data_IF_884585046119
#
_entry.id   IF_884585046119
#
_cell.length_a   1.000
_cell.length_b   1.000
_cell.length_c   1.000
_cell.angle_alpha   90.00
_cell.angle_beta   90.00
_cell.angle_gamma   90.00
#
_symmetry.space_group_name_H-M   'P 1'
#
loop_
_entity.id
_entity.type
_entity.pdbx_description
1 polymer ?
#
# COMPACT_ATOMS: atom_id res chain seq x y z
N UNK A 1 61.39 -37.20 32.41
CA UNK A 1 62.15 -35.56 33.35
C UNK A 1 60.20 -35.36 33.32
N UNK A 2 59.79 -35.19 34.99
CA UNK A 2 58.34 -34.79 35.14
C UNK A 2 59.01 -33.32 35.42
N UNK A 3 58.45 -32.66 34.92
CA UNK A 3 57.79 -31.42 34.65
C UNK A 3 56.37 -30.91 35.72
N UNK A 4 57.58 -30.60 37.09
CA UNK A 4 56.24 -29.83 37.51
C UNK A 4 55.58 -28.60 37.45
N UNK A 5 54.75 -28.01 36.66
CA UNK A 5 53.71 -26.90 36.18
C UNK A 5 53.49 -26.08 37.61
N UNK A 6 53.88 -24.94 37.53
CA UNK A 6 53.43 -24.09 38.67
C UNK A 6 52.15 -24.04 38.67
N UNK A 7 51.12 -23.26 39.77
CA UNK A 7 49.40 -23.53 39.59
C UNK A 7 49.11 -22.76 38.83
N UNK A 8 49.97 -21.61 38.78
CA UNK A 8 49.46 -20.06 38.17
C UNK A 8 49.54 -20.29 36.34
N UNK A 9 51.08 -21.23 35.95
CA UNK A 9 50.96 -21.53 34.69
C UNK A 9 49.92 -22.41 33.97
N UNK A 10 49.09 -23.77 35.24
CA UNK A 10 48.56 -24.40 34.99
C UNK A 10 46.94 -23.52 35.07
N UNK A 11 46.69 -22.52 35.75
CA UNK A 11 45.58 -21.98 35.21
C UNK A 11 45.90 -21.18 34.45
N UNK A 12 46.74 -20.83 33.77
CA UNK A 12 46.60 -19.77 32.43
C UNK A 12 47.02 -20.73 31.14
N UNK A 13 47.31 -21.92 31.39
CA UNK A 13 46.70 -23.40 30.24
C UNK A 13 45.28 -23.87 29.79
N UNK A 14 44.89 -24.25 31.13
CA UNK A 14 43.52 -24.07 31.60
C UNK A 14 42.89 -23.25 31.13
N UNK A 15 43.36 -21.97 31.03
CA UNK A 15 42.21 -20.62 30.58
C UNK A 15 42.54 -20.53 29.03
N UNK A 16 43.19 -21.03 28.39
CA UNK A 16 43.80 -20.98 26.90
C UNK A 16 43.34 -22.28 26.03
N UNK A 17 43.39 -23.28 27.17
CA UNK A 17 42.47 -24.46 26.40
C UNK A 17 41.10 -24.17 26.24
N UNK A 18 40.51 -23.51 27.69
CA UNK A 18 38.95 -23.42 27.45
C UNK A 18 38.51 -22.31 26.31
N UNK A 19 39.44 -21.56 26.17
CA UNK A 19 38.84 -20.82 25.44
C UNK A 19 39.25 -21.20 23.84
N UNK A 20 40.43 -22.25 23.27
CA UNK A 20 40.65 -22.59 22.22
C UNK A 20 39.19 -23.53 21.83
N UNK A 21 38.53 -24.35 22.72
CA UNK A 21 37.48 -25.44 23.28
C UNK A 21 36.37 -24.26 22.51
N UNK A 22 35.80 -23.36 23.24
CA UNK A 22 34.98 -22.52 22.82
C UNK A 22 35.01 -21.78 21.73
N UNK A 23 36.12 -21.45 21.08
CA UNK A 23 36.10 -21.26 19.71
C UNK A 23 35.53 -22.26 18.70
N UNK A 24 36.64 -23.58 19.05
CA UNK A 24 36.02 -24.68 18.22
C UNK A 24 35.03 -24.84 17.67
N UNK A 25 34.24 -24.87 18.79
CA UNK A 25 32.53 -25.07 19.11
C UNK A 25 31.78 -24.24 18.77
N UNK A 26 32.17 -22.91 18.70
CA UNK A 26 31.60 -21.62 17.86
C UNK A 26 31.64 -21.91 16.69
N UNK A 27 32.90 -22.14 15.61
CA UNK A 27 33.21 -22.20 14.71
C UNK A 27 32.25 -23.74 14.12
N UNK A 28 32.39 -25.02 14.63
CA UNK A 28 31.50 -26.16 14.18
C UNK A 28 29.92 -25.82 14.05
N UNK A 29 29.76 -25.36 15.15
CA UNK A 29 28.15 -24.14 15.13
C UNK A 29 27.79 -23.39 13.73
N UNK A 30 28.86 -22.46 14.12
CA UNK A 30 28.88 -21.76 12.39
C UNK A 30 28.54 -22.44 11.24
N UNK A 31 29.48 -23.66 11.05
CA UNK A 31 29.21 -24.16 10.12
C UNK A 31 28.11 -25.49 9.59
N UNK A 32 27.71 -25.57 10.71
CA UNK A 32 26.38 -26.14 10.85
C UNK A 32 25.53 -25.66 10.12
N UNK A 33 25.41 -23.89 10.65
CA UNK A 33 24.19 -23.10 9.98
C UNK A 33 24.59 -23.25 8.91
N UNK A 34 25.49 -22.52 8.50
CA UNK A 34 25.72 -22.33 6.98
C UNK A 34 25.56 -23.76 6.05
N UNK A 35 25.59 -24.71 6.58
CA UNK A 35 25.15 -25.91 5.58
C UNK A 35 23.72 -26.21 6.01
N UNK A 36 23.08 -25.71 6.82
CA UNK A 36 21.50 -26.01 6.88
C UNK A 36 20.87 -24.93 5.94
N UNK A 37 21.57 -23.58 5.94
CA UNK A 37 20.45 -22.63 5.44
C UNK A 37 20.87 -22.04 3.96
N UNK A 38 22.52 -22.54 3.53
CA UNK A 38 23.04 -22.28 2.08
C UNK A 38 22.15 -22.22 1.68
N UNK A 39 21.08 -23.95 1.15
CA UNK A 39 20.51 -24.41 0.21
C UNK A 39 18.74 -23.78 0.18
N UNK A 40 18.46 -22.80 1.42
CA UNK A 40 17.26 -21.56 1.73
C UNK A 40 17.71 -20.57 1.30
N UNK A 41 18.67 -20.20 0.64
CA UNK A 41 18.77 -18.81 0.58
C UNK A 41 17.79 -18.61 -0.91
N UNK A 42 17.55 -17.81 -1.18
CA UNK A 42 15.89 -17.04 -1.81
C UNK A 42 15.09 -17.38 -1.55
N UNK A 43 14.97 -18.16 -0.01
CA UNK A 43 13.07 -18.93 -0.06
C UNK A 43 12.69 -18.44 1.51
N UNK A 44 11.62 -18.90 1.66
CA UNK A 44 11.01 -18.17 2.85
C UNK A 44 11.66 -18.91 3.59
N UNK A 45 11.75 -18.47 5.30
CA UNK A 45 11.97 -19.01 6.42
C UNK A 45 11.42 -18.98 7.61
N UNK A 46 10.57 -19.16 8.11
CA UNK A 46 10.08 -18.93 9.48
C UNK A 46 10.85 -19.41 10.62
N UNK A 47 10.51 -18.12 11.60
CA UNK A 47 11.37 -17.82 13.08
C UNK A 47 10.13 -17.91 13.84
N UNK A 48 10.55 -17.22 15.05
CA UNK A 48 9.57 -17.09 16.48
C UNK A 48 10.55 -15.85 16.49
N UNK A 49 9.68 -14.93 17.20
CA UNK A 49 10.37 -13.33 17.42
C UNK A 49 10.88 -13.50 19.35
N UNK A 50 12.10 -13.67 19.91
CA UNK A 50 12.71 -13.55 20.84
C UNK A 50 12.22 -12.32 21.92
N UNK A 51 12.52 -11.41 21.08
CA UNK A 51 12.30 -10.00 21.80
C UNK A 51 12.55 -8.73 20.13
N UNK A 52 11.42 -7.72 20.61
CA UNK A 52 12.51 -6.30 20.36
C UNK A 52 13.06 -5.55 20.80
N UNK A 53 13.75 -5.30 20.24
CA UNK A 53 15.20 -4.19 20.68
C UNK A 53 14.84 -2.75 20.61
N UNK A 54 15.80 -2.20 21.43
CA UNK A 54 15.21 -0.41 21.81
C UNK A 54 15.38 0.08 20.82
N UNK A 55 16.61 -0.28 19.83
CA UNK A 55 17.57 -0.14 18.52
C UNK A 55 16.21 -0.29 17.57
N UNK A 56 15.22 -0.83 17.44
CA UNK A 56 14.13 -1.23 16.60
C UNK A 56 14.46 -2.21 15.89
N UNK A 57 15.79 -3.12 16.52
CA UNK A 57 15.65 -4.48 15.13
C UNK A 57 14.91 -5.34 16.12
N UNK A 58 14.87 -6.40 15.44
CA UNK A 58 13.93 -7.74 15.76
C UNK A 58 14.46 -9.34 15.83
N UNK A 59 14.89 -9.68 17.38
CA UNK A 59 15.65 -11.24 17.53
C UNK A 59 14.77 -12.07 17.26
N UNK A 60 15.08 -12.88 16.24
CA UNK A 60 14.47 -14.08 15.60
C UNK A 60 15.13 -15.16 15.49
N UNK A 61 14.78 -16.65 16.39
CA UNK A 61 14.74 -17.91 16.51
C UNK A 61 14.54 -18.46 15.68
N UNK A 62 15.53 -19.30 14.49
CA UNK A 62 14.92 -20.42 14.02
C UNK A 62 15.78 -21.92 14.29
N UNK A 63 15.09 -22.88 13.99
CA UNK A 63 14.47 -24.21 13.85
C UNK A 63 15.14 -24.46 15.86
N UNK A 64 15.09 -23.61 17.02
CA UNK A 64 15.56 -23.35 18.17
C UNK A 64 16.98 -23.80 18.32
N UNK A 65 17.78 -23.10 17.66
CA UNK A 65 19.06 -23.04 17.47
C UNK A 65 20.29 -21.65 16.97
N UNK A 66 19.16 -21.10 15.72
CA UNK A 66 20.04 -19.95 15.28
C UNK A 66 19.19 -18.56 15.45
N UNK A 67 20.11 -17.57 15.85
CA UNK A 67 19.49 -16.45 16.03
C UNK A 67 19.88 -15.30 15.20
N UNK A 68 19.03 -15.02 14.16
CA UNK A 68 19.16 -13.82 13.54
C UNK A 68 18.34 -12.46 13.98
N UNK A 69 18.80 -11.29 13.59
CA UNK A 69 18.06 -9.88 13.50
C UNK A 69 17.50 -9.76 12.11
N UNK A 70 16.38 -9.35 12.35
CA UNK A 70 16.07 -8.34 11.38
C UNK A 70 15.84 -7.03 11.40
N UNK A 71 16.91 -6.16 10.84
CA UNK A 71 17.19 -4.13 11.17
C UNK A 71 15.72 -3.54 10.65
N UNK A 72 15.72 -2.64 11.19
CA UNK A 72 14.77 -1.64 10.90
C UNK A 72 14.34 -1.15 9.34
N UNK A 73 15.37 -1.32 8.80
CA UNK A 73 15.76 -0.86 6.92
C UNK A 73 15.15 -2.31 6.48
N UNK A 74 14.82 -3.50 7.11
CA UNK A 74 14.16 -4.58 6.53
C UNK A 74 12.83 -5.21 7.10
N UNK A 75 12.48 -4.34 7.77
CA UNK A 75 10.52 -4.51 8.40
C UNK A 75 9.72 -4.08 7.68
N UNK A 76 8.29 -4.12 7.52
CA UNK A 76 7.57 -3.60 6.61
C UNK A 76 6.90 -2.44 8.06
N UNK A 77 6.83 -1.16 7.48
CA UNK A 77 6.78 -0.17 8.26
C UNK A 77 4.96 -0.40 8.63
N UNK A 78 4.57 -0.52 10.11
CA UNK A 78 3.83 -0.84 11.26
C UNK A 78 3.27 -1.66 11.59
N UNK A 79 4.11 -3.16 10.76
CA UNK A 79 4.31 -4.27 11.65
C UNK A 79 4.45 -4.18 13.38
N UNK A 80 3.90 -4.78 13.95
CA UNK A 80 3.93 -5.35 15.25
C UNK A 80 4.26 -6.52 16.02
N UNK A 81 5.04 -6.99 16.41
CA UNK A 81 5.40 -8.23 16.90
C UNK A 81 5.40 -8.29 18.49
N UNK A 82 4.92 -9.43 18.53
CA UNK A 82 5.07 -10.12 20.10
C UNK A 82 6.28 -11.15 20.43
N UNK A 83 6.41 -11.18 21.49
CA UNK A 83 7.64 -12.18 22.09
C UNK A 83 6.36 -13.94 21.57
N UNK A 84 7.52 -14.62 20.88
CA UNK A 84 6.80 -15.89 20.53
C UNK A 84 5.89 -15.86 19.07
N UNK A 85 5.84 -14.91 18.64
CA UNK A 85 4.92 -14.61 17.89
C UNK A 85 5.98 -15.72 16.30
N UNK A 86 4.94 -16.19 15.52
CA UNK A 86 5.51 -16.58 14.08
C UNK A 86 5.58 -15.50 13.16
N UNK A 87 7.02 -15.35 12.42
CA UNK A 87 7.29 -14.27 11.18
C UNK A 87 7.90 -15.33 10.44
N UNK A 88 7.64 -14.86 9.11
CA UNK A 88 8.10 -15.22 7.85
C UNK A 88 9.19 -14.12 7.60
N UNK A 89 10.52 -14.45 7.10
CA UNK A 89 11.26 -13.80 6.29
C UNK A 89 12.01 -14.62 4.99
N UNK A 90 12.14 -13.67 4.16
CA UNK A 90 12.91 -14.11 3.09
C UNK A 90 14.21 -14.08 3.52
N UNK A 91 15.13 -15.34 3.35
CA UNK A 91 16.63 -15.48 3.64
C UNK A 91 17.46 -14.56 1.85
N UNK A 92 18.26 -13.39 2.17
CA UNK A 92 19.02 -13.22 1.71
C UNK A 92 20.15 -14.03 1.16
N UNK A 93 20.86 -14.27 2.51
CA UNK A 93 22.47 -14.73 2.60
C UNK A 93 22.53 -15.11 3.56
N UNK A 94 23.49 -16.51 3.56
CA UNK A 94 23.74 -16.30 4.53
C UNK A 94 25.74 -16.54 4.86
N UNK A 95 26.00 -15.91 5.68
CA UNK A 95 27.27 -15.80 6.05
C UNK A 95 28.07 -16.04 7.01
N UNK A 96 29.51 -16.82 6.96
CA UNK A 96 30.33 -17.58 7.64
C UNK A 96 31.17 -16.74 8.59
N UNK A 97 30.84 -15.22 8.35
CA UNK A 97 32.04 -13.85 8.95
C UNK A 97 31.91 -13.65 10.46
N UNK A 98 32.71 -14.58 11.37
CA UNK A 98 32.57 -14.26 12.90
C UNK A 98 32.57 -12.79 13.24
N UNK A 99 32.36 -11.74 12.42
CA UNK A 99 32.84 -10.52 12.37
C UNK A 99 30.74 -9.88 12.39
N UNK A 100 30.28 -10.36 11.93
CA UNK A 100 28.58 -9.83 11.57
C UNK A 100 28.29 -10.46 12.84
N UNK A 101 27.14 -9.79 12.70
CA UNK A 101 26.29 -9.76 14.46
C UNK A 101 25.40 -11.24 13.83
N UNK A 102 25.17 -11.19 12.93
CA UNK A 102 23.91 -12.37 12.25
C UNK A 102 24.43 -13.48 11.01
N UNK A 103 24.52 -14.85 11.49
CA UNK A 103 25.06 -15.40 10.07
C UNK A 103 24.21 -15.45 9.18
N UNK A 104 22.68 -15.31 9.33
CA UNK A 104 21.66 -14.70 8.55
C UNK A 104 21.60 -13.61 8.13
N UNK A 105 21.33 -13.18 6.97
CA UNK A 105 20.66 -12.05 6.19
C UNK A 105 19.34 -12.16 6.00
N UNK A 106 18.29 -11.56 6.92
CA UNK A 106 16.83 -11.61 6.33
C UNK A 106 16.08 -10.26 5.65
N UNK A 107 15.57 -10.51 5.10
CA UNK A 107 14.49 -9.17 5.37
C UNK A 107 12.83 -9.86 4.99
N UNK A 108 12.08 -8.72 5.49
CA UNK A 108 10.43 -8.84 4.50
C UNK A 108 10.33 -7.54 3.93
N UNK A 109 10.94 -6.96 3.59
CA UNK A 109 11.19 -5.86 2.32
C UNK A 109 11.65 -6.24 0.90
N UNK A 110 12.29 -7.26 0.83
CA UNK A 110 13.02 -7.77 -0.69
C UNK A 110 11.46 -8.44 -1.46
N UNK A 111 11.74 -7.49 -3.02
CA UNK A 111 10.45 -8.49 -3.64
C UNK A 111 10.78 -9.72 -3.77
N UNK A 112 11.43 -10.38 -3.21
CA UNK A 112 11.78 -12.01 -3.74
C UNK A 112 10.53 -12.78 -2.28
N UNK A 113 10.46 -11.90 -1.19
CA UNK A 113 9.40 -12.32 -0.27
C UNK A 113 7.65 -12.07 -0.79
N UNK A 114 7.54 -11.48 -1.49
CA UNK A 114 6.31 -11.62 -2.27
C UNK A 114 6.43 -12.78 -3.01
N UNK A 115 7.28 -12.81 -4.34
CA UNK A 115 7.16 -13.53 -5.43
C UNK A 115 7.26 -14.96 -4.84
N UNK A 116 8.01 -15.28 -3.62
CA UNK A 116 7.45 -16.82 -3.19
C UNK A 116 6.77 -17.16 -2.07
N UNK A 117 5.68 -15.74 -1.52
CA UNK A 117 4.66 -15.82 -0.95
C UNK A 117 4.11 -16.45 -2.23
N UNK A 118 3.53 -15.93 -3.39
CA UNK A 118 3.25 -16.60 -4.45
C UNK A 118 2.86 -17.53 -4.83
N UNK A 119 4.39 -18.06 -5.02
CA UNK A 119 4.75 -19.72 -5.02
C UNK A 119 3.96 -20.54 -4.25
N UNK A 120 3.81 -20.11 -3.17
CA UNK A 120 3.25 -20.92 -1.63
C UNK A 120 1.93 -21.12 -2.15
N UNK A 121 0.79 -19.94 -2.18
CA UNK A 121 -0.46 -19.70 -2.12
C UNK A 121 -0.58 -20.56 -3.93
N UNK A 122 -0.39 -20.36 -5.17
CA UNK A 122 -0.72 -20.09 -5.89
C UNK A 122 0.05 -21.62 -6.73
N UNK A 123 -1.08 -22.55 -6.54
CA UNK A 123 -0.94 -24.27 -7.35
C UNK A 123 0.08 -23.89 -8.61
N UNK A 124 -0.60 -23.46 -9.48
CA UNK A 124 -0.26 -22.63 -11.18
C UNK A 124 0.58 -22.25 -11.43
N UNK A 125 1.35 -21.50 -9.98
CA UNK A 125 3.23 -21.21 -9.92
C UNK A 125 4.05 -22.02 -9.18
N UNK A 126 3.56 -22.96 -8.44
CA UNK A 126 4.17 -23.96 -7.85
C UNK A 126 4.94 -25.09 -8.99
N UNK A 127 4.16 -25.36 -9.96
CA UNK A 127 3.65 -26.19 -10.93
C UNK A 127 4.54 -25.30 -11.91
N UNK A 128 4.40 -24.35 -12.28
CA UNK A 128 5.43 -23.50 -13.33
C UNK A 128 4.65 -23.26 -14.28
N UNK A 129 3.35 -23.60 -14.44
CA UNK A 129 2.44 -23.27 -15.70
C UNK A 129 2.28 -22.05 -15.67
N UNK A 130 2.02 -21.03 -14.56
CA UNK A 130 2.31 -19.55 -14.04
C UNK A 130 3.38 -19.34 -14.12
N UNK A 131 4.04 -17.88 -14.44
CA UNK A 131 5.57 -17.55 -13.54
C UNK A 131 5.32 -15.83 -13.35
N UNK A 132 5.84 -15.43 -12.01
CA UNK A 132 6.19 -14.03 -11.86
C UNK A 132 7.25 -13.67 -12.93
N UNK A 133 7.15 -12.82 -13.46
CA UNK A 133 8.43 -12.51 -13.99
C UNK A 133 9.09 -10.90 -14.06
N UNK A 134 8.22 -10.04 -13.29
CA UNK A 134 9.07 -8.82 -12.46
C UNK A 134 7.98 -8.85 -11.01
N UNK A 135 8.68 -8.10 -10.40
CA UNK A 135 8.02 -7.66 -8.80
C UNK A 135 8.97 -6.28 -8.37
N UNK A 136 7.82 -5.77 -8.35
CA UNK A 136 8.20 -3.71 -7.86
C UNK A 136 7.23 -3.90 -6.37
N UNK A 137 8.11 -3.51 -5.70
CA UNK A 137 7.17 -3.14 -4.49
C UNK A 137 7.52 -2.20 -3.38
N UNK A 138 6.38 -1.21 -3.03
CA UNK A 138 6.89 -0.64 -1.47
C UNK A 138 6.46 -1.03 -0.86
N UNK A 139 6.89 -1.62 0.58
CA UNK A 139 6.59 -2.49 1.21
C UNK A 139 5.67 -1.90 2.56
N UNK A 140 4.46 -2.66 2.79
CA UNK A 140 3.87 -2.13 3.80
C UNK A 140 2.78 -1.21 2.97
N UNK A 141 2.63 -0.67 1.58
CA UNK A 141 1.99 0.24 1.10
C UNK A 141 1.14 -0.42 -0.05
N UNK A 142 2.16 -1.02 -1.33
CA UNK A 142 1.39 -1.35 -2.87
C UNK A 142 2.77 -1.89 -3.27
N UNK A 143 2.20 -2.91 -3.60
CA UNK A 143 3.18 -4.07 -4.69
C UNK A 143 2.85 -4.20 -6.05
N UNK A 144 3.17 -4.37 -7.06
CA UNK A 144 3.01 -4.94 -8.56
C UNK A 144 3.65 -5.85 -9.13
N UNK A 145 3.08 -7.32 -9.51
CA UNK A 145 3.98 -8.11 -9.98
C UNK A 145 3.27 -8.36 -11.43
N UNK A 146 4.18 -8.86 -12.18
CA UNK A 146 3.96 -9.24 -13.57
C UNK A 146 4.18 -10.37 -13.59
N UNK A 147 2.45 -11.21 -14.47
CA UNK A 147 2.35 -12.53 -14.67
C UNK A 147 2.27 -12.62 -15.51
N UNK A 148 2.86 -14.02 -16.49
CA UNK A 148 2.82 -15.05 -17.57
C UNK A 148 2.67 -16.20 -17.57
N UNK A 149 1.90 -16.80 -18.27
CA UNK A 149 1.12 -18.36 -18.42
C UNK A 149 1.96 -18.58 -19.32
N UNK A 150 2.70 -20.09 -19.67
CA UNK A 150 3.10 -20.23 -20.41
C UNK A 150 1.97 -21.70 -20.87
N UNK A 151 0.70 -21.70 -20.64
CA UNK A 151 -0.41 -22.68 -20.91
C UNK A 151 -1.19 -21.24 -21.07
N UNK A 152 -1.97 -21.15 -22.53
CA UNK A 152 -2.83 -20.37 -23.24
C UNK A 152 -3.91 -20.75 -22.68
N UNK A 153 -4.65 -21.64 -21.93
CA UNK A 153 -5.78 -22.03 -21.37
C UNK A 153 -6.23 -21.77 -20.16
N UNK A 154 -4.93 -21.46 -19.60
CA UNK A 154 -4.54 -20.36 -18.21
C UNK A 154 -4.23 -19.26 -17.97
N UNK A 155 -5.31 -18.35 -17.47
CA UNK A 155 -5.33 -16.96 -17.10
C UNK A 155 -4.47 -16.49 -16.10
N UNK A 156 -3.12 -16.14 -16.17
CA UNK A 156 -2.84 -15.71 -14.85
C UNK A 156 -2.77 -15.22 -14.09
N UNK A 157 -3.68 -14.37 -14.58
CA UNK A 157 -4.01 -12.89 -13.11
C UNK A 157 -5.15 -13.64 -12.46
N UNK A 158 -6.42 -14.50 -12.83
CA UNK A 158 -6.93 -15.25 -12.37
C UNK A 158 -6.65 -16.47 -11.54
N UNK A 159 -5.19 -16.82 -11.93
CA UNK A 159 -5.15 -18.01 -11.30
C UNK A 159 -4.36 -17.51 -9.82
N UNK A 160 -3.33 -16.26 -9.77
CA UNK A 160 -2.90 -15.11 -8.82
C UNK A 160 -3.75 -14.86 -7.94
N UNK A 161 -4.95 -14.24 -8.59
CA UNK A 161 -6.32 -13.66 -7.35
C UNK A 161 -6.84 -14.62 -6.83
N UNK A 162 -6.86 -15.64 -7.44
CA UNK A 162 -8.06 -17.07 -7.17
C UNK A 162 -9.84 -16.28 -6.90
N UNK A 163 -10.49 -17.30 -6.57
CA UNK A 163 -11.83 -17.32 -6.43
C UNK A 163 -11.83 -16.08 -5.58
N UNK A 164 -12.67 -15.08 -6.09
CA UNK A 164 -13.08 -13.95 -5.23
C UNK A 164 -11.93 -13.20 -4.21
N UNK A 165 -11.02 -13.08 -5.19
CA UNK A 165 -9.80 -13.09 -4.00
C UNK A 165 -8.47 -13.62 -3.44
N UNK A 166 -9.25 -14.64 -2.75
CA UNK A 166 -8.91 -15.54 -1.91
C UNK A 166 -7.63 -15.52 -2.09
N UNK A 167 -7.02 -16.07 -2.77
CA UNK A 167 -5.62 -16.42 -2.84
C UNK A 167 -4.27 -15.11 -2.40
N UNK A 168 -4.78 -13.90 -3.32
CA UNK A 168 -4.55 -12.88 -2.88
C UNK A 168 -4.67 -11.91 -1.69
N UNK A 169 -5.51 -12.01 -0.80
CA UNK A 169 -6.04 -11.83 0.16
C UNK A 169 -5.12 -11.73 1.55
N UNK A 170 -4.89 -13.82 1.30
CA UNK A 170 -4.02 -14.15 1.91
C UNK A 170 -2.94 -13.66 2.02
N UNK A 171 -2.12 -13.29 1.72
CA UNK A 171 -0.94 -12.60 0.91
C UNK A 171 -0.60 -11.27 1.39
N UNK A 172 -1.70 -10.58 1.19
CA UNK A 172 -2.68 -9.47 1.64
C UNK A 172 -2.40 -8.78 3.56
N UNK A 173 -2.90 -9.91 3.81
CA UNK A 173 -2.55 -10.72 5.08
C UNK A 173 -1.99 -10.46 5.84
N UNK A 174 -0.77 -11.15 5.17
CA UNK A 174 0.64 -11.72 5.85
C UNK A 174 1.35 -10.73 5.35
N UNK A 175 1.38 -9.64 4.70
CA UNK A 175 2.55 -8.73 4.65
C UNK A 175 1.43 -7.24 5.21
N UNK A 176 0.51 -7.33 6.01
CA UNK A 176 0.03 -6.69 6.90
C UNK A 176 -1.09 -5.64 6.17
N UNK A 177 -1.59 -5.93 5.29
CA UNK A 177 -2.30 -5.07 4.55
C UNK A 177 -2.10 -4.04 3.21
N UNK A 178 -0.42 -4.69 2.85
CA UNK A 178 0.04 -4.38 1.13
C UNK A 178 -1.11 -4.98 0.00
N UNK A 179 -1.28 -3.49 -0.52
CA UNK A 179 -2.32 -3.87 -1.60
C UNK A 179 -1.39 -4.53 -2.62
N UNK A 180 -2.06 -5.13 -3.25
CA UNK A 180 -0.69 -6.15 -4.69
C UNK A 180 -1.89 -5.97 -5.64
N UNK A 181 -0.98 -5.39 -6.56
CA UNK A 181 -1.59 -5.49 -8.44
C UNK A 181 -1.16 -6.85 -9.08
N UNK A 182 -2.03 -7.45 -9.93
CA UNK A 182 -1.63 -8.86 -10.96
C UNK A 182 -1.79 -7.83 -11.88
N UNK A 183 -0.30 -8.06 -12.60
CA UNK A 183 -0.49 -7.22 -14.60
C UNK A 183 -0.10 -8.33 -14.97
N UNK A 184 -0.74 -8.36 -16.00
CA UNK A 184 -0.35 -9.56 -17.16
C UNK A 184 0.66 -9.21 -17.94
N UNK A 185 1.60 -9.59 -17.96
CA UNK A 185 2.85 -9.76 -18.80
C UNK A 185 2.86 -9.66 -20.23
N UNK A 186 3.42 -8.72 -21.03
CA UNK A 186 3.54 -9.08 -22.27
C UNK A 186 4.83 -8.41 -23.07
N UNK A 187 5.62 -9.38 -23.93
CA UNK A 187 6.53 -8.58 -24.96
C UNK A 187 6.50 -7.43 -25.38
N UNK A 188 5.29 -6.87 -25.89
CA UNK A 188 5.11 -5.85 -26.18
C UNK A 188 5.05 -4.64 -25.28
N UNK A 189 6.24 -3.83 -25.13
CA UNK A 189 6.01 -2.54 -23.92
C UNK A 189 5.20 -1.85 -24.05
N UNK A 190 4.29 -1.37 -25.23
CA UNK A 190 2.99 -0.65 -25.12
C UNK A 190 1.86 -1.36 -24.00
N UNK A 191 1.75 -2.66 -25.08
CA UNK A 191 0.54 -3.61 -23.90
C UNK A 191 0.96 -3.60 -21.97
N UNK A 192 2.29 -3.73 -22.44
CA UNK A 192 2.78 -4.06 -21.09
C UNK A 192 2.47 -2.78 -20.06
N UNK A 193 3.15 -1.57 -20.40
CA UNK A 193 2.59 -0.19 -20.33
C UNK A 193 1.06 0.13 -19.86
N UNK A 194 0.44 -0.22 -20.14
CA UNK A 194 -1.18 -0.06 -20.42
C UNK A 194 -1.72 -1.09 -19.35
N UNK A 195 -1.22 -2.28 -19.53
CA UNK A 195 -1.74 -3.28 -17.70
C UNK A 195 -0.81 -2.70 -17.12
N UNK A 196 0.23 -2.34 -16.73
CA UNK A 196 0.45 -1.66 -15.60
C UNK A 196 0.63 -0.61 -15.13
N UNK A 197 0.05 0.25 -16.01
CA UNK A 197 -0.46 1.80 -15.39
C UNK A 197 -2.06 1.47 -15.00
N UNK A 198 -2.61 0.74 -15.23
CA UNK A 198 -4.31 -0.03 -15.36
C UNK A 198 -4.33 0.16 -13.55
N UNK A 199 -5.71 0.86 -13.24
CA UNK A 199 -6.92 1.45 -13.83
C UNK A 199 -7.05 2.38 -14.82
N UNK A 200 -6.11 3.16 -15.39
CA UNK A 200 -6.05 4.05 -15.85
C UNK A 200 -5.94 4.15 -17.14
N UNK A 201 -6.44 4.30 -18.29
CA UNK A 201 -6.98 4.54 -19.95
C UNK A 201 -5.74 5.27 -20.64
N UNK A 202 -5.36 4.69 -20.94
CA UNK A 202 -3.85 5.52 -21.63
C UNK A 202 -4.90 5.89 -23.55
N UNK A 203 -4.56 7.08 -23.88
CA UNK A 203 -4.74 7.71 -25.49
C UNK A 203 -3.51 7.45 -26.36
N UNK A 204 -2.48 7.74 -25.71
CA UNK A 204 -1.68 7.52 -27.07
C UNK A 204 -0.26 7.48 -25.84
N UNK A 205 0.90 7.00 -26.60
CA UNK A 205 2.23 6.38 -26.25
C UNK A 205 3.35 6.49 -27.15
N UNK A 206 4.17 7.41 -26.62
CA UNK A 206 5.49 7.19 -27.41
C UNK A 206 6.62 6.60 -26.79
N UNK A 207 7.35 5.97 -26.94
CA UNK A 207 8.42 4.81 -26.58
C UNK A 207 10.20 4.98 -26.92
N UNK A 208 10.61 5.48 -26.15
CA UNK A 208 12.15 5.73 -26.56
C UNK A 208 13.11 4.63 -26.03
N UNK A 209 13.45 4.01 -27.12
CA UNK A 209 13.66 2.88 -26.67
C UNK A 209 15.34 3.04 -25.96
N UNK A 210 15.86 3.76 -26.67
CA UNK A 210 17.22 4.52 -26.52
C UNK A 210 18.22 4.53 -25.35
N UNK A 211 16.65 5.12 -24.77
CA UNK A 211 16.89 6.20 -23.32
C UNK A 211 15.50 5.08 -22.07
N UNK A 212 15.04 4.68 -22.41
CA UNK A 212 14.00 3.71 -21.63
C UNK A 212 13.38 4.45 -21.11
N UNK A 213 12.50 5.92 -22.16
CA UNK A 213 11.68 6.38 -21.71
C UNK A 213 10.45 5.94 -22.45
N UNK A 214 9.08 6.35 -21.58
CA UNK A 214 8.01 6.41 -21.90
C UNK A 214 6.78 7.12 -21.70
N UNK A 215 7.22 7.97 -22.80
CA UNK A 215 5.99 9.78 -22.53
C UNK A 215 4.34 9.04 -22.78
N UNK A 216 3.73 8.92 -21.71
CA UNK A 216 2.60 8.11 -21.75
C UNK A 216 1.55 9.76 -21.78
N UNK A 217 0.18 9.86 -22.69
CA UNK A 217 -0.90 10.59 -22.27
C UNK A 217 -2.30 10.25 -22.28
N UNK A 218 -2.78 10.45 -21.15
CA UNK A 218 -3.92 10.57 -20.45
C UNK A 218 -4.95 11.15 -20.80
N UNK A 219 -6.67 11.09 -20.76
CA UNK A 219 -7.48 12.18 -20.40
C UNK A 219 -7.02 12.88 -19.26
N UNK A 220 -7.82 14.08 -19.40
CA UNK A 220 -7.35 14.94 -18.35
C UNK A 220 -8.06 14.35 -16.67
N UNK A 221 -9.32 13.42 -16.90
CA UNK A 221 -10.25 12.96 -15.43
C UNK A 221 -9.16 11.94 -15.27
N UNK A 222 -8.51 10.95 -15.82
CA UNK A 222 -7.85 9.77 -15.78
C UNK A 222 -6.18 10.15 -15.25
N UNK A 223 -5.64 11.35 -15.25
CA UNK A 223 -4.54 12.07 -14.73
C UNK A 223 -4.36 11.36 -13.53
N UNK A 224 -5.12 11.47 -12.50
CA UNK A 224 -5.23 11.50 -10.92
C UNK A 224 -4.63 10.02 -11.19
N UNK A 225 -5.53 9.22 -11.61
CA UNK A 225 -5.48 7.40 -11.70
C UNK A 225 -4.44 6.88 -12.40
N UNK A 226 -3.45 7.48 -12.95
CA UNK A 226 -2.37 7.11 -13.98
C UNK A 226 -1.71 6.91 -12.86
N UNK A 227 -0.76 8.50 -12.21
CA UNK A 227 0.04 8.91 -10.92
C UNK A 227 -0.37 8.11 -9.91
N UNK A 228 -1.32 7.86 -9.24
CA UNK A 228 -1.73 7.51 -8.49
C UNK A 228 -1.49 8.48 -7.17
N UNK A 229 -1.74 7.82 -5.89
CA UNK A 229 -1.65 8.35 -4.74
C UNK A 229 0.16 8.75 -4.60
N UNK A 230 0.62 9.92 -4.14
CA UNK A 230 2.60 10.33 -4.15
C UNK A 230 3.14 9.44 -5.93
N UNK A 231 2.27 9.73 -6.57
CA UNK A 231 3.23 9.09 -7.39
C UNK A 231 3.27 7.78 -7.33
N UNK A 232 2.78 6.74 -6.70
CA UNK A 232 3.20 5.49 -6.42
C UNK A 232 3.08 4.89 -7.52
N UNK A 233 1.10 4.64 -8.38
CA UNK A 233 1.03 4.02 -9.59
C UNK A 233 2.12 3.75 -10.42
N UNK A 234 2.51 5.17 -11.38
CA UNK A 234 4.03 5.62 -12.03
C UNK A 234 4.80 4.74 -11.69
N UNK A 235 5.15 5.22 -10.53
CA UNK A 235 6.70 4.51 -9.93
C UNK A 235 6.87 3.34 -9.64
N UNK A 236 5.62 2.53 -9.48
CA UNK A 236 5.84 0.95 -9.43
C UNK A 236 5.54 0.21 -10.83
N UNK A 237 4.88 0.94 -11.90
CA UNK A 237 4.72 0.60 -13.70
C UNK A 237 6.47 0.98 -13.68
N UNK A 238 6.57 1.95 -13.80
CA UNK A 238 8.42 2.19 -13.97
C UNK A 238 9.38 1.09 -13.70
N UNK A 239 9.09 0.92 -12.38
CA UNK A 239 10.17 0.03 -11.50
C UNK A 239 9.52 -2.14 -12.12
N UNK A 240 8.72 -1.78 -12.64
CA UNK A 240 7.78 -3.20 -12.87
C UNK A 240 8.78 -3.69 -14.18
N UNK A 241 8.15 -2.58 -15.35
CA UNK A 241 8.42 -1.96 -16.99
C UNK A 241 10.26 -2.22 -16.91
N UNK A 242 10.95 -1.70 -16.25
CA UNK A 242 12.01 -1.08 -16.53
C UNK A 242 12.45 0.23 -16.97
N UNK A 243 11.24 0.83 -17.45
CA UNK A 243 11.53 2.17 -18.32
C UNK A 243 11.18 3.21 -17.13
N UNK A 244 11.65 4.03 -17.54
CA UNK A 244 10.80 5.75 -17.34
C UNK A 244 9.76 6.29 -17.47
N UNK A 245 8.83 6.42 -16.90
CA UNK A 245 6.99 7.04 -17.03
C UNK A 245 6.94 8.18 -16.68
N UNK A 246 6.46 9.00 -17.69
CA UNK A 246 6.68 9.89 -18.05
C UNK A 246 4.64 10.17 -17.92
N UNK A 247 3.81 10.88 -17.52
CA UNK A 247 2.55 11.04 -17.81
C UNK A 247 2.13 12.38 -17.73
N UNK A 248 1.40 12.59 -18.76
CA UNK A 248 0.96 13.57 -19.30
C UNK A 248 -0.56 14.19 -19.42
N UNK A 249 -1.01 14.75 -19.31
CA UNK A 249 -3.16 15.25 -19.48
C UNK A 249 -2.84 15.52 -21.18
N UNK A 250 -3.77 14.99 -21.73
CA UNK A 250 -3.81 15.59 -22.94
C UNK A 250 -4.56 16.95 -23.20
N UNK A 251 -3.80 18.17 -23.60
CA UNK A 251 -4.21 19.48 -23.45
C UNK A 251 -5.80 19.56 -24.56
N UNK A 252 -5.78 18.81 -25.34
CA UNK A 252 -6.87 18.98 -26.38
C UNK A 252 -8.16 18.95 -25.76
N UNK A 253 -8.06 18.25 -24.58
CA UNK A 253 -9.56 17.44 -24.23
C UNK A 253 -10.00 18.74 -22.97
N UNK A 254 -9.37 19.15 -22.62
CA UNK A 254 -9.68 20.65 -21.60
C UNK A 254 -9.77 21.47 -22.23
N UNK A 255 -9.47 21.67 -23.47
CA UNK A 255 -10.20 23.11 -24.47
C UNK A 255 -11.50 22.64 -24.94
N UNK A 256 -11.63 21.47 -25.53
CA UNK A 256 -12.69 20.96 -26.95
C UNK A 256 -13.89 21.01 -25.33
N UNK A 257 -13.50 20.43 -23.84
CA UNK A 257 -14.79 20.38 -22.92
C UNK A 257 -14.95 22.12 -22.60
N UNK A 258 -14.02 22.88 -22.21
CA UNK A 258 -14.48 24.16 -21.86
C UNK A 258 -15.56 24.88 -23.16
N UNK A 259 -15.20 24.79 -24.88
CA UNK A 259 -15.66 24.95 -25.62
C UNK A 259 -17.44 24.35 -25.94
N UNK A 260 -17.54 23.34 -25.65
CA UNK A 260 -18.64 22.62 -25.55
C UNK A 260 -19.51 23.02 -24.22
N UNK A 261 -18.79 23.28 -23.08
CA UNK A 261 -19.46 23.27 -22.23
C UNK A 261 -20.00 25.07 -22.23
N UNK A 262 -19.36 26.00 -22.99
CA UNK A 262 -19.65 26.96 -23.06
C UNK A 262 -20.44 27.29 -24.24
N UNK A 263 -20.45 26.49 -25.34
CA UNK A 263 -21.96 26.50 -26.03
C UNK A 263 -22.67 26.28 -25.54
N UNK A 264 -22.78 25.21 -24.90
CA UNK A 264 -24.13 24.40 -23.88
C UNK A 264 -24.33 24.96 -22.88
N UNK A 265 -23.80 26.38 -22.46
CA UNK A 265 -24.43 27.31 -21.69
C UNK A 265 -25.12 28.53 -22.52
N UNK A 266 -24.61 28.85 -23.69
CA UNK A 266 -25.06 29.67 -24.52
C UNK A 266 -26.28 29.19 -25.16
N UNK A 267 -26.74 27.99 -26.15
CA UNK A 267 -27.41 27.42 -26.35
C UNK A 267 -28.83 27.79 -25.33
N UNK A 268 -28.34 26.92 -23.95
CA UNK A 268 -29.48 27.31 -22.69
C UNK A 268 -30.20 28.62 -22.84
N UNK A 269 -29.20 29.39 -22.71
CA UNK A 269 -29.57 31.11 -22.68
C UNK A 269 -30.24 31.71 -23.86
N UNK A 270 -30.25 31.13 -25.21
CA UNK A 270 -30.70 31.43 -26.14
C UNK A 270 -32.04 31.09 -26.37
N UNK A 271 -32.51 29.53 -25.71
CA UNK A 271 -33.94 28.98 -25.55
C UNK A 271 -34.57 29.80 -24.20
N UNK A 272 -33.37 30.21 -23.38
CA UNK A 272 -34.30 31.19 -22.06
C UNK A 272 -34.76 32.50 -22.45
N UNK A 273 -33.94 33.25 -23.62
CA UNK A 273 -34.53 34.60 -24.15
C UNK A 273 -35.62 34.11 -24.95
N UNK A 274 -35.65 33.07 -26.09
CA UNK A 274 -36.60 32.23 -26.94
C UNK A 274 -37.91 32.76 -25.93
N UNK A 275 -37.80 31.74 -24.42
CA UNK A 275 -38.83 31.45 -24.24
C UNK A 275 -39.35 32.67 -22.88
N UNK A 276 -38.71 33.07 -22.63
CA UNK A 276 -38.84 35.03 -22.14
C UNK A 276 -39.67 35.89 -23.45
N UNK A 277 -39.35 35.65 -24.30
CA UNK A 277 -39.95 36.55 -25.59
C UNK A 277 -41.47 36.15 -26.10
N UNK A 278 -41.47 34.83 -25.85
CA UNK A 278 -42.84 34.44 -26.06
C UNK A 278 -43.51 34.22 -24.98
N UNK A 279 -43.30 34.28 -23.98
CA UNK A 279 -44.05 34.59 -22.85
C UNK A 279 -44.50 36.86 -22.92
N UNK A 280 -43.73 36.99 -22.93
CA UNK A 280 -44.26 38.75 -23.26
C UNK A 280 -45.15 38.81 -24.73
N UNK A 281 -45.14 38.02 -25.19
CA UNK A 281 -45.63 38.09 -26.61
C UNK A 281 -47.08 37.80 -26.15
N UNK A 282 -47.19 36.75 -25.78
CA UNK A 282 -48.55 36.14 -25.23
C UNK A 282 -49.09 37.14 -23.95
N UNK A 283 -48.56 38.02 -23.16
CA UNK A 283 -48.92 38.75 -22.26
C UNK A 283 -48.45 40.10 -22.34
N UNK A 284 -48.90 40.25 -24.02
CA UNK A 284 -49.34 41.26 -24.88
C UNK A 284 -50.53 41.44 -25.70
N UNK A 285 -50.73 40.00 -26.14
CA UNK A 285 -51.51 39.56 -26.95
C UNK A 285 -53.13 39.88 -25.64
N UNK A 286 -52.77 39.09 -24.81
CA UNK A 286 -54.29 39.28 -23.52
C UNK A 286 -54.30 40.30 -23.03
N UNK A 287 -53.72 41.48 -23.25
CA UNK A 287 -53.87 42.84 -22.78
C UNK A 287 -54.63 43.55 -23.81
N UNK A 288 -54.72 43.35 -25.46
CA UNK A 288 -55.44 43.47 -26.30
C UNK A 288 -57.05 43.61 -26.18
N UNK A 289 -57.57 42.49 -25.43
CA UNK A 289 -59.18 41.94 -25.51
C UNK A 289 -59.98 42.52 -24.16
N UNK A 290 -59.47 43.54 -23.47
CA UNK A 290 -60.00 43.47 -22.23
C UNK A 290 -60.26 45.40 -21.94
N UNK A 291 -60.66 45.88 -22.93
CA UNK A 291 -61.43 47.29 -23.17
C UNK A 291 -62.46 47.25 -23.92
N UNK A 292 -63.40 46.78 -23.07
CA UNK A 292 -64.68 47.49 -23.20
C UNK A 292 -65.62 46.61 -22.07
N UNK A 293 -65.92 47.06 -21.19
CA UNK A 293 -67.61 47.12 -20.27
C UNK A 293 -67.58 47.69 -18.94
N UNK A 294 -68.02 48.95 -19.16
CA UNK A 294 -68.96 49.32 -18.06
C UNK A 294 -68.80 48.88 -16.46
N UNK A 295 -68.14 50.64 -16.28
CA UNK A 295 -68.83 51.29 -14.80
C UNK A 295 -69.04 50.33 -14.08
N UNK A 296 -69.22 51.49 -12.93
CA UNK A 296 -70.20 51.46 -11.72
C UNK A 296 -69.35 50.69 -10.20
N UNK A 297 -69.06 51.29 -9.47
CA UNK A 297 -69.78 51.90 -8.29
C UNK A 297 -68.89 50.77 -6.97
N UNK A 298 -68.53 51.63 -6.32
CA UNK A 298 -68.53 52.16 -4.35
C UNK A 298 -67.57 51.35 -3.73
N UNK A 299 -66.79 51.67 -3.37
CA UNK A 299 -66.44 52.63 -1.78
C UNK A 299 -66.37 51.48 -0.78
N UNK A 300 -64.90 52.27 0.69
CA UNK A 300 -65.26 52.01 1.10
C UNK A 300 -64.04 51.05 1.99
N UNK A 301 -63.13 51.89 2.03
CA UNK A 301 -62.17 52.20 3.31
C UNK A 301 -61.48 50.73 3.90
N UNK A 302 -60.36 51.24 4.31
CA UNK A 302 -60.00 51.73 5.36
C UNK A 302 -58.86 51.12 6.33
N UNK A 303 -57.83 51.28 6.69
CA UNK A 303 -56.46 50.96 7.58
C UNK A 303 -55.50 49.43 7.31
N UNK A 304 -54.62 49.48 7.31
CA UNK A 304 -53.48 50.45 8.30
C UNK A 304 -53.18 49.30 9.23
N UNK A 305 -51.88 49.00 9.12
CA UNK A 305 -50.92 48.93 10.33
C UNK A 305 -49.90 47.55 9.64
N UNK A 306 -48.38 48.49 9.62
CA UNK A 306 -47.24 48.60 10.25
C UNK A 306 -46.64 47.83 11.13
N UNK A 307 -45.56 47.52 10.65
CA UNK A 307 -44.56 47.54 11.28
C UNK A 307 -44.15 46.39 12.17
N UNK A 308 -42.65 45.69 11.43
CA UNK A 308 -41.52 45.92 11.99
C UNK A 308 -40.76 45.11 12.86
N UNK A 309 -39.85 44.19 12.39
CA UNK A 309 -38.36 44.51 12.52
C UNK A 309 -37.62 43.61 13.73
N UNK A 310 -36.71 43.22 12.99
CA UNK A 310 -35.12 42.84 13.94
C UNK A 310 -34.68 41.36 14.58
N UNK A 311 -33.84 41.33 14.24
CA UNK A 311 -32.24 41.22 14.41
C UNK A 311 -32.74 40.30 16.15
N UNK A 312 -32.04 39.21 15.86
CA UNK A 312 -30.90 39.10 17.39
C UNK A 312 -30.18 38.31 17.07
N UNK A 313 -28.84 37.90 16.93
CA UNK A 313 -27.16 37.64 17.37
C UNK A 313 -27.76 36.98 18.95
N UNK A 314 -26.97 35.90 18.84
CA UNK A 314 -25.79 35.75 20.42
C UNK A 314 -26.33 34.84 20.62
N UNK A 315 -25.28 34.00 20.54
CA UNK A 315 -24.34 33.83 21.79
C UNK A 315 -24.07 32.67 22.64
N UNK A 316 -22.66 31.95 22.85
CA UNK A 316 -22.54 31.68 23.96
C UNK A 316 -23.21 30.81 25.45
N UNK A 317 -22.70 29.46 25.65
CA UNK A 317 -21.34 29.34 26.78
C UNK A 317 -21.71 28.32 27.31
N UNK A 318 -21.06 27.38 27.85
CA UNK A 318 -20.42 26.46 28.49
C UNK A 318 -21.26 25.82 29.97
N UNK A 319 -20.67 25.08 30.04
CA UNK A 319 -21.53 24.19 31.59
C UNK A 319 -20.05 22.93 31.26
N UNK A 320 -19.88 22.72 32.28
CA UNK A 320 -18.64 21.74 32.93
C UNK A 320 -19.66 20.80 33.62
N UNK A 321 -19.20 19.87 34.34
CA UNK A 321 -19.28 19.33 35.57
C UNK A 321 -19.72 17.76 35.51
N UNK A 322 -19.45 16.98 35.87
CA UNK A 322 -18.01 16.30 37.06
C UNK A 322 -17.57 15.02 36.96
N UNK A 323 -16.36 14.73 37.04
CA UNK A 323 -16.18 13.32 37.78
C UNK A 323 -17.14 12.53 38.38
N UNK A 324 -16.42 11.43 38.03
CA UNK A 324 -16.90 10.41 39.10
C UNK A 324 -15.59 9.30 39.15
N UNK A 325 -14.22 9.44 39.50
CA UNK A 325 -13.50 8.30 40.11
C UNK A 325 -14.38 7.20 40.86
N UNK A 326 -14.31 5.66 41.02
CA UNK A 326 -14.54 4.83 42.00
C UNK A 326 -13.24 3.58 41.94
N UNK A 327 -12.28 3.46 42.94
CA UNK A 327 -11.17 2.78 43.15
C UNK A 327 -12.14 1.21 43.13
N UNK A 328 -11.60 0.28 42.68
CA UNK A 328 -10.98 -0.99 43.22
C UNK A 328 -10.14 -1.26 43.85
N UNK A 329 -9.37 -1.14 44.44
CA UNK A 329 -7.87 -1.61 45.48
C UNK A 329 -8.03 -2.96 45.64
N UNK A 330 -7.25 -4.08 45.58
CA UNK A 330 -6.43 -4.62 46.44
C UNK A 330 -7.34 -6.31 46.07
N UNK A 331 -6.59 -7.51 46.01
CA UNK A 331 -7.01 -8.74 46.74
C UNK A 331 -5.14 -9.40 46.57
N UNK A 332 -4.11 -9.11 47.28
CA UNK A 332 -3.11 -10.20 47.74
C UNK A 332 -3.87 -11.33 48.61
N UNK A 333 -3.69 -12.55 48.31
CA UNK A 333 -3.46 -13.79 48.36
C UNK A 333 -2.67 -14.87 48.69
N UNK A 334 -1.56 -14.58 49.24
CA UNK A 334 -0.76 -15.84 49.33
C UNK A 334 -0.73 -17.25 48.79
N UNK A 335 -0.08 -18.82 48.77
CA UNK A 335 0.37 -19.43 49.16
C UNK A 335 1.24 -20.17 48.34
N UNK A 336 2.08 -20.38 49.52
CA UNK A 336 3.22 -21.17 49.14
C UNK A 336 3.55 -22.75 48.96
N UNK A 337 4.10 -23.46 48.13
CA UNK A 337 4.98 -24.55 47.86
C UNK A 337 4.07 -25.69 49.04
N UNK A 338 4.61 -27.31 48.56
CA UNK A 338 5.93 -27.52 48.55
C UNK A 338 6.32 -27.89 47.11
#
# INVERSE_FOLDING_TARGET
VEYEISPKEFLRIAHSARQIIFASIRDAEREMVVNTFEKKVGEIITGNILRAETNGRISINFMNRTEAYLFRREQIPGEQFGFGDHIRVFLLDVNNNPQKASQLTISRTHPGLLIKMFEMEVPEIFDGIVKIVHAAREPGKRAKISVYSNDDEVDPVGACVGMRGSRVQTIVNELHGEKIDIVRHSDEIETYACNALAPAEIESMEIDEENKEIDVVVATNQLSLAIGRQGQNVRLASKLIGYKINVSADEDEEQLSIEEQLELELEKNRKRVEAEELQNKESTEEKSDESNNDSESESSEVEASTEKDENNDGNEASGENDEKESDFEAALIDSETP
#
